data_IF_509325597029
#
_entry.id   IF_509325597029
#
_cell.length_a   1.000
_cell.length_b   1.000
_cell.length_c   1.000
_cell.angle_alpha   90.00
_cell.angle_beta   90.00
_cell.angle_gamma   90.00
#
_symmetry.space_group_name_H-M   'P 1'
#
loop_
_entity.id
_entity.type
_entity.pdbx_description
1 polymer ?
#
# COMPACT_ATOMS: atom_id res chain seq x y z
N UNK A 1 2.00 1.04 3.29
CA UNK A 1 2.46 2.05 4.90
C UNK A 1 1.12 1.99 4.93
N UNK A 2 0.81 2.44 6.09
CA UNK A 2 0.14 2.99 7.30
C UNK A 2 0.57 4.15 8.01
N UNK A 3 0.20 5.62 7.87
CA UNK A 3 0.67 6.79 8.49
C UNK A 3 0.34 7.07 9.44
N UNK A 4 1.01 7.89 10.33
CA UNK A 4 -0.50 8.70 11.35
C UNK A 4 0.46 9.53 12.37
N UNK A 5 -0.31 9.83 13.36
CA UNK A 5 0.54 10.48 14.96
C UNK A 5 0.36 9.27 15.74
N UNK A 6 1.82 9.16 16.36
CA UNK A 6 1.89 8.50 17.61
C UNK A 6 0.92 7.86 18.09
N UNK A 7 0.21 9.03 18.80
CA UNK A 7 -0.96 8.72 19.99
C UNK A 7 -2.13 7.98 19.59
N UNK A 8 -2.15 7.98 18.08
CA UNK A 8 -2.98 7.24 17.36
C UNK A 8 -2.50 5.89 17.22
N UNK A 9 -1.29 5.55 17.16
CA UNK A 9 -1.42 3.96 17.00
C UNK A 9 -1.58 2.91 18.03
N UNK A 10 -1.49 2.69 18.90
CA UNK A 10 -1.81 2.24 20.37
C UNK A 10 -3.45 2.14 20.31
N UNK A 11 -4.21 3.37 20.17
CA UNK A 11 -5.58 3.09 20.00
C UNK A 11 -5.90 2.27 18.76
N UNK A 12 -5.53 2.61 17.62
CA UNK A 12 -5.95 1.88 16.48
C UNK A 12 -5.84 0.68 16.60
N UNK A 13 -4.42 0.28 17.08
CA UNK A 13 -4.46 -1.17 17.18
C UNK A 13 -4.82 -1.68 18.28
N UNK A 14 -5.37 -1.41 19.41
CA UNK A 14 -6.52 -1.88 20.09
C UNK A 14 -7.87 -1.76 19.96
N UNK A 15 -8.09 -1.04 18.85
CA UNK A 15 -9.72 -1.11 18.06
C UNK A 15 -9.32 -2.44 16.87
N UNK A 16 -8.50 -2.35 16.72
CA UNK A 16 -8.57 -3.87 15.74
C UNK A 16 -8.02 -5.27 16.31
N UNK A 17 -7.50 -4.92 17.50
CA UNK A 17 -7.26 -6.59 18.71
C UNK A 17 -8.55 -6.46 19.07
N UNK A 18 -9.68 -5.69 19.41
CA UNK A 18 -10.97 -5.89 19.53
C UNK A 18 -12.17 -6.08 18.65
N UNK A 19 -12.14 -6.07 17.50
CA UNK A 19 -12.88 -6.59 16.41
C UNK A 19 -11.80 -7.59 16.11
N UNK A 20 -10.99 -8.17 16.27
CA UNK A 20 -10.98 -9.46 15.86
C UNK A 20 -11.23 -10.53 17.27
N UNK A 21 -11.34 -10.39 18.65
CA UNK A 21 -11.82 -10.93 19.58
C UNK A 21 -13.87 -10.73 18.89
N UNK A 22 -14.46 -9.81 18.74
CA UNK A 22 -15.61 -9.95 18.47
C UNK A 22 -15.87 -10.90 17.47
N UNK A 23 -14.89 -10.60 16.29
CA UNK A 23 -15.24 -11.34 15.23
C UNK A 23 -14.92 -12.82 14.94
N UNK A 24 -14.01 -13.46 16.33
CA UNK A 24 -13.46 -14.83 16.97
C UNK A 24 -12.50 -15.33 15.46
N UNK A 25 -11.79 -14.08 15.09
CA UNK A 25 -10.70 -14.33 14.08
C UNK A 25 -9.45 -13.91 14.85
N UNK A 26 -8.47 -14.76 14.77
CA UNK A 26 -7.09 -14.78 15.57
C UNK A 26 -6.42 -13.30 14.64
N UNK A 27 -6.43 -13.35 13.78
CA UNK A 27 -5.60 -12.49 12.63
C UNK A 27 -6.45 -12.77 11.22
N UNK A 28 -6.11 -11.20 10.82
CA UNK A 28 -6.66 -11.11 9.46
C UNK A 28 -5.28 -11.06 8.62
N UNK A 29 -5.77 -11.61 7.74
CA UNK A 29 -4.93 -12.14 6.47
C UNK A 29 -5.95 -12.15 4.85
N UNK A 30 -5.09 -10.82 4.32
CA UNK A 30 -5.90 -11.18 2.75
C UNK A 30 -6.01 -12.19 2.19
N UNK A 31 -4.59 -12.91 2.11
CA UNK A 31 -4.51 -14.67 1.63
C UNK A 31 -5.36 -15.22 2.28
N UNK A 32 -5.75 -15.03 3.79
CA UNK A 32 -6.91 -16.06 4.18
C UNK A 32 -8.42 -15.76 4.17
N UNK A 33 -8.07 -15.15 2.92
CA UNK A 33 -9.98 -14.64 3.10
C UNK A 33 -10.83 -15.78 1.70
N UNK A 34 -11.42 -16.61 2.92
CA UNK A 34 -12.00 -17.34 1.96
C UNK A 34 -13.24 -17.87 2.71
N UNK A 35 -14.12 -17.24 3.53
CA UNK A 35 -15.28 -17.42 4.56
C UNK A 35 -16.13 -15.81 5.20
N UNK A 36 -17.12 -15.95 5.12
CA UNK A 36 -17.89 -15.00 5.70
C UNK A 36 -17.79 -14.16 6.72
N UNK A 37 -17.05 -15.14 7.68
CA UNK A 37 -16.64 -14.74 9.19
C UNK A 37 -15.29 -13.75 8.54
N UNK A 38 -14.22 -14.51 8.26
CA UNK A 38 -13.11 -13.22 7.83
C UNK A 38 -13.54 -12.31 7.09
N UNK A 39 -14.21 -12.03 6.06
CA UNK A 39 -15.10 -11.30 5.21
C UNK A 39 -15.36 -9.97 6.49
N UNK A 40 -16.46 -10.30 6.92
CA UNK A 40 -17.13 -9.03 7.85
C UNK A 40 -15.85 -8.82 9.11
N UNK A 41 -15.05 -9.23 9.43
CA UNK A 41 -13.67 -8.95 10.20
C UNK A 41 -12.89 -7.46 9.64
N UNK A 42 -12.41 -8.05 8.25
CA UNK A 42 -12.01 -7.61 7.08
C UNK A 42 -12.81 -6.21 6.88
N UNK A 43 -13.99 -6.01 6.83
CA UNK A 43 -14.76 -5.00 6.42
C UNK A 43 -14.55 -4.12 7.78
N UNK A 44 -14.71 -4.52 8.63
CA UNK A 44 -14.68 -3.53 9.86
C UNK A 44 -13.51 -3.02 10.27
N UNK A 45 -12.30 -3.68 9.76
CA UNK A 45 -11.00 -2.80 10.04
C UNK A 45 -10.93 -1.85 8.66
N UNK A 46 -11.18 -1.99 7.36
CA UNK A 46 -11.44 -1.20 6.47
C UNK A 46 -12.07 -0.37 7.24
N UNK A 47 -13.78 -0.53 7.64
CA UNK A 47 -14.39 0.76 8.10
C UNK A 47 -13.83 1.89 9.57
N UNK A 48 -12.73 1.18 9.98
CA UNK A 48 -11.99 1.81 10.75
C UNK A 48 -10.67 2.72 10.09
N UNK A 49 -10.23 2.22 9.40
CA UNK A 49 -8.83 2.70 8.61
C UNK A 49 -9.76 4.15 7.82
N UNK A 50 -10.76 3.87 7.40
CA UNK A 50 -11.27 4.68 6.72
C UNK A 50 -11.70 5.95 7.14
N UNK A 51 -12.34 5.42 8.44
CA UNK A 51 -12.82 6.54 9.56
C UNK A 51 -11.75 7.60 10.09
N UNK A 52 -10.90 6.97 10.44
CA UNK A 52 -9.40 7.91 10.66
C UNK A 52 -8.74 8.44 8.97
N UNK A 53 -8.86 8.40 8.29
CA UNK A 53 -7.95 8.51 7.12
C UNK A 53 -8.99 9.34 6.53
N UNK A 54 -10.72 9.91 6.81
CA UNK A 54 -11.36 10.36 6.46
C UNK A 54 -11.38 12.18 6.75
N UNK A 55 -10.72 11.89 8.00
CA UNK A 55 -10.46 13.30 8.98
C UNK A 55 -8.86 13.72 8.99
N UNK A 56 -7.89 13.24 7.77
CA UNK A 56 -7.02 13.01 8.05
C UNK A 56 -6.03 12.80 9.06
N UNK A 57 -6.30 11.74 9.54
CA UNK A 57 -5.74 11.54 11.32
C UNK A 57 -4.73 10.38 10.51
N UNK A 58 -5.26 9.71 9.65
CA UNK A 58 -4.77 8.26 9.05
C UNK A 58 -4.24 8.82 7.66
N UNK A 59 -3.15 8.12 7.28
CA UNK A 59 -2.88 7.33 5.58
C UNK A 59 -2.32 6.36 5.19
N UNK A 60 -2.96 5.67 4.01
CA UNK A 60 -3.06 4.22 3.92
C UNK A 60 -2.31 4.70 2.11
N UNK A 61 -0.95 4.56 2.39
CA UNK A 61 -0.07 4.58 0.60
C UNK A 61 0.42 2.59 0.46
N UNK A 62 -0.25 2.46 -0.69
CA UNK A 62 0.62 1.13 -1.47
C UNK A 62 1.08 1.72 -2.85
N UNK A 63 2.71 1.52 -2.36
CA UNK A 63 3.37 1.32 -3.89
C UNK A 63 2.91 -0.05 -4.51
N UNK A 64 2.91 -0.41 -5.84
CA UNK A 64 2.64 -1.49 -6.20
C UNK A 64 4.20 -1.80 -7.09
N UNK A 65 4.55 -2.95 -7.13
CA UNK A 65 5.55 -3.19 -7.85
C UNK A 65 5.49 -4.63 -8.99
N UNK A 66 5.90 -4.17 -10.14
CA UNK A 66 5.72 -5.85 -11.05
C UNK A 66 7.12 -6.19 -10.88
N UNK A 67 7.30 -7.30 -10.44
CA UNK A 67 8.65 -7.50 -10.28
C UNK A 67 9.17 -8.78 -11.08
N UNK A 68 8.15 -8.83 -12.13
CA UNK A 68 8.59 -9.91 -13.60
C UNK A 68 8.85 -8.22 -14.73
N UNK A 69 8.31 -7.29 -14.13
CA UNK A 69 8.96 -6.11 -15.61
C UNK A 69 10.34 -5.92 -15.77
N UNK A 70 10.97 -6.73 -16.76
CA UNK A 70 12.19 -6.41 -17.47
C UNK A 70 12.93 -5.08 -16.94
N UNK A 71 12.35 -3.69 -16.82
CA UNK A 71 12.95 -2.46 -16.48
C UNK A 71 13.28 -2.76 -15.66
N UNK A 72 13.19 -3.20 -14.28
CA UNK A 72 13.49 -3.02 -12.89
C UNK A 72 14.69 -4.44 -12.56
N UNK A 73 15.20 -5.28 -13.46
CA UNK A 73 16.33 -6.22 -13.61
C UNK A 73 17.16 -5.45 -14.02
N UNK A 74 18.21 -4.85 -13.25
CA UNK A 74 19.42 -3.93 -13.74
C UNK A 74 20.36 -4.86 -12.88
N UNK A 75 21.80 -4.60 -13.90
CA UNK A 75 22.81 -5.72 -13.74
C UNK A 75 23.50 -5.58 -12.71
N UNK A 76 24.00 -6.65 -11.74
CA UNK A 76 24.49 -6.24 -10.39
C UNK A 76 23.49 -6.17 -8.63
N UNK A 77 22.04 -5.95 -9.32
CA UNK A 77 20.78 -5.59 -8.51
C UNK A 77 20.09 -7.08 -8.23
N UNK A 78 20.36 -7.52 -7.26
CA UNK A 78 19.05 -9.00 -6.56
C UNK A 78 17.63 -8.60 -6.48
N UNK A 79 17.09 -8.98 -6.35
CA UNK A 79 15.92 -8.72 -6.04
C UNK A 79 15.44 -8.13 -4.72
N UNK A 80 16.35 -8.68 -3.54
CA UNK A 80 16.50 -7.96 -2.38
C UNK A 80 16.58 -6.83 -2.51
N UNK A 81 17.93 -6.32 -3.22
CA UNK A 81 17.98 -4.67 -3.58
C UNK A 81 17.32 -3.92 -4.05
N UNK A 82 16.08 -4.62 -5.39
CA UNK A 82 14.99 -3.83 -5.69
C UNK A 82 14.13 -3.60 -4.65
N UNK A 83 13.45 -4.93 -3.56
CA UNK A 83 12.77 -4.75 -2.59
C UNK A 83 12.92 -3.58 -1.77
N UNK A 84 14.10 -3.47 -1.20
CA UNK A 84 15.12 -2.37 -0.63
C UNK A 84 14.50 -1.21 -1.19
N UNK A 85 15.15 -1.00 -2.56
CA UNK A 85 14.99 0.40 -3.42
C UNK A 85 13.09 0.82 -3.01
N UNK A 86 12.55 -0.44 -3.06
CA UNK A 86 10.32 0.06 -3.10
C UNK A 86 10.48 0.85 -2.27
N UNK A 87 10.98 0.19 -0.65
CA UNK A 87 10.86 0.81 0.56
C UNK A 87 11.42 1.85 1.10
N UNK A 88 12.26 2.07 -0.03
CA UNK A 88 12.74 3.81 0.10
C UNK A 88 11.99 4.56 -1.02
N UNK A 89 11.73 4.59 -1.81
CA UNK A 89 10.64 4.83 -2.61
C UNK A 89 9.46 5.40 -2.05
N UNK A 90 9.23 4.38 -1.16
CA UNK A 90 7.10 4.46 -0.23
C UNK A 90 7.56 5.71 0.53
N UNK A 91 8.47 5.14 1.45
CA UNK A 91 9.37 6.20 2.48
C UNK A 91 9.60 7.42 2.15
N UNK A 92 10.38 7.69 1.21
CA UNK A 92 10.31 8.96 0.85
C UNK A 92 9.45 9.63 0.60
N UNK A 93 8.40 8.96 -0.42
CA UNK A 93 7.06 9.66 -1.29
C UNK A 93 6.64 9.90 0.35
N UNK A 94 5.98 8.92 1.05
CA UNK A 94 5.59 9.30 2.08
C UNK A 94 5.79 10.43 3.01
N UNK A 95 7.28 10.31 3.75
CA UNK A 95 7.91 11.24 4.17
C UNK A 95 7.68 12.34 4.11
N UNK A 96 8.28 12.31 3.25
CA UNK A 96 9.05 13.73 2.67
C UNK A 96 8.04 14.68 1.88
N UNK A 97 7.36 13.88 0.85
CA UNK A 97 6.30 14.61 0.12
C UNK A 97 4.69 14.83 0.53
N UNK A 98 4.15 13.89 1.37
CA UNK A 98 2.98 13.80 1.46
C UNK A 98 2.03 14.11 3.11
N UNK A 99 3.25 14.27 4.01
CA UNK A 99 3.11 14.80 5.35
C UNK A 99 3.66 16.38 5.04
N UNK A 100 2.39 16.98 6.10
CA UNK A 100 3.07 18.54 5.73
C UNK A 100 3.88 18.90 7.25
N UNK A 101 4.95 19.20 6.82
CA UNK A 101 5.14 19.97 8.42
C UNK A 101 6.46 18.76 8.85
N UNK A 102 6.90 19.21 9.71
CA UNK A 102 8.42 18.34 10.23
C UNK A 102 7.94 17.36 11.30
N UNK A 103 8.22 16.65 11.57
CA UNK A 103 8.03 15.35 12.06
C UNK A 103 9.37 14.29 12.02
N UNK A 104 8.77 13.35 13.52
CA UNK A 104 10.38 12.48 14.08
C UNK A 104 9.50 11.04 13.62
N UNK A 105 9.97 10.22 12.77
CA UNK A 105 9.21 9.31 12.17
C UNK A 105 9.39 8.12 12.77
N UNK A 106 9.01 7.28 14.03
CA UNK A 106 9.81 5.62 14.27
C UNK A 106 8.67 4.73 12.87
N UNK A 107 9.48 3.89 12.61
CA UNK A 107 8.93 2.84 11.37
C UNK A 107 8.94 1.56 12.20
N UNK A 108 7.16 0.49 12.04
CA UNK A 108 7.37 -0.56 12.02
C UNK A 108 7.15 -1.47 10.98
N UNK A 109 8.47 -1.88 10.59
CA UNK A 109 7.85 -2.34 9.46
C UNK A 109 7.46 -4.31 9.98
N UNK A 110 6.46 -5.22 9.31
CA UNK A 110 6.10 -6.27 9.45
C UNK A 110 7.57 -7.15 9.23
N UNK A 111 8.25 -8.19 10.28
CA UNK A 111 9.40 -8.76 10.13
C UNK A 111 9.99 -9.35 9.22
N UNK A 112 10.94 -9.09 8.11
CA UNK A 112 11.46 -9.21 7.01
C UNK A 112 12.69 -9.61 7.31
N UNK A 113 13.51 -10.67 7.28
CA UNK A 113 15.32 -11.22 7.60
C UNK A 113 15.68 -10.43 6.27
N UNK A 114 14.78 -10.16 5.48
CA UNK A 114 15.38 -10.00 3.80
C UNK A 114 15.84 -8.60 4.22
N UNK A 115 15.42 -7.47 4.62
CA UNK A 115 15.53 -5.84 4.49
C UNK A 115 16.53 -5.90 5.64
N UNK A 116 17.88 -4.67 4.95
CA UNK A 116 18.61 -4.34 6.11
C UNK A 116 18.05 -2.73 6.67
N UNK A 117 17.25 -3.03 7.70
CA UNK A 117 16.73 -1.59 7.79
C UNK A 117 17.76 -0.62 8.14
N UNK A 118 18.88 -0.57 8.61
CA UNK A 118 20.09 0.23 8.90
C UNK A 118 20.35 0.25 7.96
N UNK A 119 20.41 0.10 6.53
CA UNK A 119 21.06 0.57 5.78
C UNK A 119 19.69 1.51 5.08
N UNK A 120 18.64 0.81 4.95
CA UNK A 120 17.21 1.44 4.46
C UNK A 120 17.19 3.30 5.47
N UNK A 121 17.41 2.81 6.45
CA UNK A 121 17.45 4.21 7.29
C UNK A 121 18.62 5.25 6.90
N UNK A 122 19.79 4.42 6.74
CA UNK A 122 21.00 5.32 6.03
C UNK A 122 20.80 5.77 5.19
N UNK A 123 20.33 5.42 3.62
CA UNK A 123 19.97 6.25 2.57
C UNK A 123 19.04 7.39 2.98
N UNK A 124 17.81 6.81 3.88
CA UNK A 124 16.75 8.08 3.81
C UNK A 124 17.28 9.18 4.49
N UNK A 125 17.83 8.96 5.27
CA UNK A 125 19.14 9.93 5.49
C UNK A 125 19.98 11.08 5.00
N UNK A 126 20.65 10.17 4.02
CA UNK A 126 20.91 10.91 2.60
C UNK A 126 20.45 11.64 1.78
N UNK A 127 19.20 10.94 1.57
CA UNK A 127 18.27 11.67 0.45
C UNK A 127 17.49 12.99 1.09
N UNK A 128 17.55 13.39 2.23
CA UNK A 128 17.04 14.35 2.78
C UNK A 128 18.30 15.63 2.10
N UNK A 129 19.36 14.98 1.18
CA UNK A 129 20.32 15.86 1.81
C UNK A 129 20.20 16.37 -0.78
N UNK A 130 19.41 15.78 -1.17
CA UNK A 130 19.15 15.52 -2.70
C UNK A 130 18.22 15.70 -3.49
N UNK A 131 17.08 16.12 -2.84
CA UNK A 131 16.18 16.51 -4.55
C UNK A 131 16.74 17.24 -5.07
N UNK A 132 17.14 17.24 -6.10
CA UNK A 132 17.97 17.65 -6.80
C UNK A 132 17.02 18.26 -8.25
N UNK A 133 16.44 19.24 -7.94
CA UNK A 133 15.84 20.40 -8.67
C UNK A 133 15.67 21.59 -8.42
N UNK A 134 17.07 22.13 -7.72
CA UNK A 134 16.96 23.55 -7.48
C UNK A 134 18.46 24.46 -7.75
N UNK A 135 18.56 25.15 -8.01
CA UNK A 135 19.49 26.05 -8.04
C UNK A 135 20.33 26.31 -6.49
N UNK A 136 21.21 26.92 -6.78
CA UNK A 136 22.24 27.04 -5.73
C UNK A 136 22.11 27.85 -4.63
N UNK A 137 21.24 28.41 -4.85
CA UNK A 137 20.20 29.25 -3.77
C UNK A 137 19.55 28.86 -2.62
N UNK A 138 19.53 27.55 -2.59
CA UNK A 138 19.33 26.66 -1.46
C UNK A 138 19.44 26.17 -0.17
N UNK A 139 21.28 26.39 -0.40
CA UNK A 139 21.74 25.62 0.49
C UNK A 139 21.45 26.00 1.79
N UNK A 140 21.02 27.52 2.13
CA UNK A 140 20.75 28.06 3.59
C UNK A 140 19.35 27.58 4.15
N UNK A 141 18.38 26.99 2.52
CA UNK A 141 16.81 26.83 3.28
C UNK A 141 17.37 25.26 3.26
N UNK A 142 18.12 24.61 2.71
CA UNK A 142 18.32 23.11 2.74
C UNK A 142 19.08 22.73 4.39
N UNK A 143 19.65 23.31 4.99
CA UNK A 143 20.01 23.25 6.64
C UNK A 143 19.23 23.29 7.83
N UNK A 144 17.72 24.10 7.06
CA UNK A 144 16.52 23.99 8.03
C UNK A 144 15.77 22.64 7.37
N UNK A 145 15.85 22.22 6.38
CA UNK A 145 14.71 20.86 6.03
C UNK A 145 15.57 19.60 6.75
N UNK A 146 16.76 19.44 6.37
CA UNK A 146 17.15 18.36 7.32
C UNK A 146 16.88 18.20 9.37
N UNK A 147 16.58 19.17 9.28
CA UNK A 147 15.64 19.33 10.72
C UNK A 147 14.24 19.18 10.80
N UNK A 148 13.74 18.95 9.70
CA UNK A 148 12.14 18.36 9.18
C UNK A 148 11.65 17.19 9.52
N UNK A 149 12.57 16.37 9.11
CA UNK A 149 12.04 15.10 9.35
C UNK A 149 13.11 13.79 9.81
N UNK A 150 12.77 13.27 10.97
CA UNK A 150 13.82 12.24 11.46
C UNK A 150 13.40 10.99 12.03
N UNK A 151 14.09 10.08 10.82
CA UNK A 151 13.45 8.71 11.62
C UNK A 151 14.63 8.26 12.76
N UNK A 152 14.27 8.38 13.95
CA UNK A 152 14.84 8.13 15.49
C UNK A 152 14.77 6.59 15.29
N UNK A 153 13.72 5.77 15.22
CA UNK A 153 14.04 3.99 14.90
C UNK A 153 13.03 3.11 14.17
N UNK A 154 13.95 1.99 13.42
CA UNK A 154 12.92 1.42 12.76
C UNK A 154 13.06 -0.24 13.41
N UNK A 155 11.86 -0.57 14.09
CA UNK A 155 11.70 -2.07 15.08
C UNK A 155 10.42 -3.09 14.13
N UNK A 156 10.89 -3.91 13.69
CA UNK A 156 10.29 -4.86 13.24
C UNK A 156 9.03 -5.36 14.28
N UNK A 157 7.66 -5.29 13.89
CA UNK A 157 6.77 -5.65 14.29
C UNK A 157 6.70 -7.22 13.98
N UNK A 158 5.66 -7.64 14.94
CA UNK A 158 4.89 -8.96 14.66
C UNK A 158 3.70 -8.74 14.78
N UNK A 159 3.14 -9.06 13.39
CA UNK A 159 1.67 -9.12 12.68
C UNK A 159 0.54 -9.72 13.31
N UNK A 160 1.45 -10.65 14.09
CA UNK A 160 0.08 -11.12 15.08
C UNK A 160 -0.02 -10.40 16.35
N UNK A 161 0.46 -9.45 16.96
CA UNK A 161 0.24 -9.05 17.84
C UNK A 161 0.08 -7.27 17.64
N UNK A 162 0.38 -7.06 16.00
CA UNK A 162 0.11 -5.50 15.73
C UNK A 162 -0.87 -5.37 14.59
N UNK A 163 -2.07 -5.14 15.05
CA UNK A 163 -3.03 -4.90 14.00
C UNK A 163 -3.13 -3.92 12.70
N UNK A 164 -1.96 -2.56 12.81
CA UNK A 164 -2.05 -2.15 11.83
C UNK A 164 -1.44 -2.88 11.08
N UNK A 165 -0.52 -4.10 11.00
CA UNK A 165 0.61 -4.72 10.25
C UNK A 165 -0.88 -5.16 9.88
N UNK A 166 -1.76 -6.03 10.17
CA UNK A 166 -2.81 -6.66 9.39
C UNK A 166 -3.72 -5.57 8.62
N UNK A 167 -3.91 -4.55 9.00
CA UNK A 167 -4.72 -3.73 8.29
C UNK A 167 -3.62 -3.34 7.19
N UNK A 168 -2.53 -3.10 6.62
CA UNK A 168 -1.64 -2.69 6.02
C UNK A 168 -1.84 -4.06 4.97
N UNK A 169 -1.55 -5.42 5.54
CA UNK A 169 -2.00 -6.32 4.88
C UNK A 169 -3.06 -6.52 4.05
N UNK A 170 -4.09 -6.27 4.64
CA UNK A 170 -5.32 -6.05 3.85
C UNK A 170 -5.13 -5.48 2.29
N UNK A 171 -4.65 -3.80 3.02
CA UNK A 171 -4.92 -3.20 1.57
C UNK A 171 -3.84 -3.17 0.69
N UNK A 172 -3.11 -4.19 1.06
CA UNK A 172 -1.74 -4.16 0.28
C UNK A 172 -2.35 -5.59 -0.84
N UNK A 173 -2.95 -6.53 0.18
CA UNK A 173 -3.50 -7.57 -0.84
C UNK A 173 -4.39 -7.55 -1.52
N UNK A 174 -5.12 -6.61 -1.44
CA UNK A 174 -6.07 -5.70 -2.04
C UNK A 174 -6.07 -4.92 -3.07
N UNK A 175 -4.74 -4.37 -3.41
CA UNK A 175 -4.49 -3.59 -4.16
C UNK A 175 -3.68 -4.78 -5.16
N UNK A 176 -2.95 -5.65 -4.69
CA UNK A 176 -2.17 -6.50 -5.99
C UNK A 176 -3.38 -7.76 -5.88
N UNK A 177 -5.05 -8.13 -5.89
CA UNK A 177 -5.50 -8.70 -6.08
C UNK A 177 -6.47 -7.47 -7.35
N UNK A 178 -6.52 -6.67 -6.84
CA UNK A 178 -7.03 -5.84 -8.02
C UNK A 178 -5.88 -5.83 -9.60
N UNK A 179 -4.74 -6.25 -9.31
CA UNK A 179 -4.03 -6.02 -10.24
C UNK A 179 -4.13 -7.46 -11.48
N UNK A 180 -3.63 -8.78 -9.94
CA UNK A 180 -4.03 -9.95 -10.84
C UNK A 180 -4.88 -10.45 -11.32
N UNK A 181 -5.75 -10.35 -10.53
CA UNK A 181 -7.13 -10.97 -10.10
C UNK A 181 -8.19 -9.94 -10.80
N UNK A 182 -7.59 -8.95 -11.74
CA UNK A 182 -8.92 -8.02 -12.62
C UNK A 182 -9.94 -8.95 -13.27
N UNK A 183 -9.31 -9.60 -13.93
CA UNK A 183 -10.97 -10.58 -14.98
C UNK A 183 -11.76 -11.05 -13.66
N UNK A 184 -11.28 -12.00 -12.92
CA UNK A 184 -12.48 -12.28 -11.88
C UNK A 184 -13.02 -11.41 -11.53
N UNK A 185 -12.23 -10.22 -10.93
CA UNK A 185 -13.59 -9.07 -10.19
C UNK A 185 -14.08 -8.01 -11.32
N UNK A 186 -14.04 -8.36 -12.65
CA UNK A 186 -14.32 -7.95 -13.57
C UNK A 186 -15.83 -8.92 -13.74
N UNK A 187 -15.49 -10.14 -13.97
CA UNK A 187 -16.31 -11.37 -13.47
C UNK A 187 -17.45 -11.02 -12.82
N UNK A 188 -16.57 -11.09 -11.29
CA UNK A 188 -17.75 -10.84 -10.32
C UNK A 188 -19.09 -10.13 -10.26
N UNK A 189 -18.37 -8.81 -10.90
CA UNK A 189 -19.42 -7.51 -10.72
C UNK A 189 -20.64 -7.81 -12.01
N UNK A 190 -20.00 -8.16 -13.25
CA UNK A 190 -21.04 -8.80 -13.92
C UNK A 190 -22.17 -9.84 -13.54
N UNK A 191 -21.91 -10.69 -12.63
CA UNK A 191 -22.42 -11.36 -11.66
C UNK A 191 -24.14 -10.82 -10.66
N UNK A 192 -23.22 -9.53 -10.62
CA UNK A 192 -23.91 -8.94 -9.29
C UNK A 192 -24.65 -7.59 -10.64
N UNK A 193 -24.91 -7.38 -11.04
CA UNK A 193 -24.86 -6.52 -12.27
C UNK A 193 -26.51 -7.28 -12.65
N UNK A 194 -27.21 -6.56 -13.02
CA UNK A 194 -29.21 -7.43 -13.02
C UNK A 194 -28.98 -7.51 -14.61
N UNK A 195 -28.36 -6.67 -15.19
CA UNK A 195 -28.33 -7.03 -16.67
C UNK A 195 -27.64 -8.61 -17.59
N UNK A 196 -28.32 -8.86 -17.62
CA UNK A 196 -28.41 -10.03 -18.42
C UNK A 196 -27.73 -9.79 -19.70
N UNK A 197 -26.54 -10.01 -19.87
CA UNK A 197 -25.80 -10.36 -21.21
C UNK A 197 -26.66 -11.21 -22.23
N UNK A 198 -27.12 -10.27 -24.00
CA UNK A 198 -27.80 -11.04 -24.76
C UNK A 198 -27.15 -12.39 -25.38
N UNK A 199 -25.56 -12.59 -25.08
CA UNK A 199 -25.11 -13.44 -25.16
C UNK A 199 -24.04 -14.32 -24.27
N UNK A 200 -24.02 -15.28 -24.26
CA UNK A 200 -23.33 -16.11 -23.10
C UNK A 200 -21.74 -16.18 -23.39
N UNK A 201 -21.07 -15.16 -23.00
CA UNK A 201 -19.53 -15.58 -22.90
C UNK A 201 -19.33 -16.52 -22.04
N UNK A 202 -18.35 -17.31 -22.25
CA UNK A 202 -17.17 -18.11 -21.51
C UNK A 202 -17.29 -17.57 -20.22
N UNK A 203 -17.89 -18.23 -19.00
CA UNK A 203 -18.32 -17.90 -17.76
C UNK A 203 -16.55 -18.25 -17.21
N UNK A 204 -16.07 -17.34 -16.76
CA UNK A 204 -14.45 -17.89 -15.38
C UNK A 204 -15.47 -18.24 -14.45
N UNK A 205 -15.02 -19.46 -14.00
CA UNK A 205 -15.17 -19.54 -12.50
C UNK A 205 -14.42 -19.14 -11.72
N UNK A 206 -15.21 -18.36 -10.93
CA UNK A 206 -15.10 -17.98 -9.41
C UNK A 206 -14.02 -19.12 -8.50
N UNK A 207 -13.20 -19.20 -7.47
CA UNK A 207 -12.75 -20.33 -6.62
C UNK A 207 -14.05 -19.13 -5.48
N UNK A 208 -14.19 -19.74 -4.11
CA UNK A 208 -14.65 -19.32 -3.04
C UNK A 208 -13.84 -18.16 -2.38
N UNK A 209 -13.04 -17.71 -2.79
CA UNK A 209 -11.92 -17.35 -2.33
C UNK A 209 -11.66 -15.82 -2.93
N UNK A 210 -12.03 -16.34 -4.58
CA UNK A 210 -11.73 -14.96 -5.30
C UNK A 210 -13.30 -14.46 -5.35
N UNK A 211 -14.47 -15.00 -5.07
CA UNK A 211 -15.73 -14.43 -4.35
C UNK A 211 -15.93 -13.72 -3.27
N UNK A 212 -14.76 -13.70 -2.11
CA UNK A 212 -14.80 -13.13 -1.15
C UNK A 212 -13.81 -12.35 -1.40
N UNK A 213 -12.88 -12.22 -1.87
CA UNK A 213 -11.97 -11.07 -2.06
C UNK A 213 -12.53 -10.31 -3.15
N UNK A 214 -13.41 -10.81 -4.03
CA UNK A 214 -13.80 -9.37 -4.84
C UNK A 214 -15.18 -8.77 -3.82
N UNK A 215 -15.41 -9.66 -3.08
CA UNK A 215 -16.97 -8.80 -2.33
C UNK A 215 -16.17 -7.48 -1.58
N UNK A 216 -14.97 -8.01 -0.59
CA UNK A 216 -14.44 -6.81 0.09
C UNK A 216 -13.62 -5.89 -0.45
N UNK A 217 -13.38 -6.20 -1.99
CA UNK A 217 -12.63 -5.12 -3.08
C UNK A 217 -14.25 -3.94 -3.39
N UNK A 218 -15.22 -4.83 -3.59
CA UNK A 218 -15.80 -3.77 -3.97
C UNK A 218 -16.50 -3.37 -2.75
N UNK A 219 -16.71 -3.40 -1.68
CA UNK A 219 -17.69 -3.02 -0.60
C UNK A 219 -16.07 -2.25 -0.30
N UNK A 220 -14.90 -1.92 -0.44
CA UNK A 220 -13.80 -1.12 0.12
C UNK A 220 -14.13 0.51 -0.89
N UNK A 221 -14.13 0.26 -1.91
CA UNK A 221 -14.34 1.18 -3.13
C UNK A 221 -15.79 2.09 -3.02
N UNK A 222 -16.88 1.24 -2.68
CA UNK A 222 -18.26 1.53 -2.30
C UNK A 222 -17.90 3.01 -0.33
N UNK A 223 -17.33 1.72 0.16
CA UNK A 223 -16.90 3.08 1.22
C UNK A 223 -16.05 3.98 1.06
N UNK A 224 -15.29 4.33 0.02
CA UNK A 224 -13.95 4.85 -0.39
C UNK A 224 -15.12 6.28 -0.92
N UNK A 225 -15.89 6.03 -1.86
CA UNK A 225 -16.52 6.89 -2.75
C UNK A 225 -17.94 7.59 -1.35
N UNK A 226 -18.23 6.75 -1.09
CA UNK A 226 -19.04 7.70 0.25
C UNK A 226 -18.14 8.73 0.96
N UNK A 227 -17.10 8.57 0.99
CA UNK A 227 -15.93 9.44 1.92
C UNK A 227 -15.20 10.61 1.02
N UNK A 228 -15.78 10.73 -0.27
CA UNK A 228 -15.31 11.62 -1.49
C UNK A 228 -13.55 11.05 -1.77
N UNK A 229 -13.04 10.13 -1.01
CA UNK A 229 -11.86 9.32 -1.37
C UNK A 229 -11.77 8.30 -3.10
N UNK A 230 -10.76 9.40 -3.62
CA UNK A 230 -11.11 9.25 -4.96
C UNK A 230 -9.98 8.29 -5.40
N UNK A 231 -10.24 7.05 -5.50
CA UNK A 231 -9.24 5.97 -5.67
C UNK A 231 -10.56 5.11 -7.02
N UNK A 232 -9.87 4.62 -7.89
CA UNK A 232 -10.33 3.79 -9.19
C UNK A 232 -9.87 2.63 -9.48
N UNK A 233 -10.96 2.25 -9.78
CA UNK A 233 -10.39 0.40 -10.56
C UNK A 233 -10.29 1.26 -12.08
N UNK A 234 -9.01 0.49 -12.57
CA UNK A 234 -8.90 0.92 -14.26
C UNK A 234 -8.13 -0.70 -14.35
N UNK A 235 -8.85 -0.91 -15.70
CA UNK A 235 -8.95 -2.36 -16.53
C UNK A 235 -7.42 -2.81 -16.83
N UNK A 236 -6.62 -2.10 -16.79
CA UNK A 236 -5.02 -2.55 -17.11
C UNK A 236 -4.49 -1.94 -16.40
N UNK A 237 -4.72 -1.25 -15.08
CA UNK A 237 -4.16 -1.07 -13.55
C UNK A 237 -4.67 -1.55 -12.32
N UNK A 238 -5.92 -2.19 -12.13
CA UNK A 238 -6.12 -2.35 -11.06
C UNK A 238 -6.68 -1.00 -10.25
N UNK A 239 -6.59 -1.28 -8.64
CA UNK A 239 -6.78 -0.05 -7.86
C UNK A 239 -5.50 1.13 -8.04
N UNK A 240 -5.87 2.77 -8.39
CA UNK A 240 -5.33 3.29 -8.78
C UNK A 240 -5.93 4.71 -8.51
N UNK A 241 -4.60 5.43 -7.47
CA UNK A 241 -5.28 6.87 -7.48
C UNK A 241 -4.52 7.72 -8.18
N UNK A 242 -5.29 9.44 -8.95
CA UNK A 242 -4.61 9.80 -9.49
C UNK A 242 -3.80 11.13 -8.88
N UNK A 243 -4.38 11.41 -7.75
CA UNK A 243 -4.09 12.39 -6.57
C UNK A 243 -3.46 11.97 -5.74
N UNK A 244 -2.12 12.24 -5.58
CA UNK A 244 -1.40 11.32 -4.73
C UNK A 244 -1.69 12.20 -3.17
N UNK A 245 -2.41 13.26 -3.28
CA UNK A 245 -2.30 13.73 -2.20
C UNK A 245 -3.46 13.03 -0.96
N UNK A 246 -4.16 12.34 -1.81
CA UNK A 246 -5.23 11.66 -1.27
C UNK A 246 -5.00 11.03 -0.38
N UNK A 247 -5.56 10.83 0.85
CA UNK A 247 -5.49 9.74 2.55
C UNK A 247 -5.47 8.34 2.00
N UNK A 248 -5.84 7.63 0.69
CA UNK A 248 -5.60 6.10 0.19
C UNK A 248 -5.02 6.74 -1.45
N UNK A 249 -4.12 6.20 -1.07
CA UNK A 249 -3.14 6.49 -2.15
C UNK A 249 -2.18 4.75 -2.67
N UNK A 250 -2.68 4.49 -4.10
CA UNK A 250 -2.37 3.32 -4.91
C UNK A 250 -1.82 3.58 -5.68
N UNK A 251 -0.46 3.13 -6.27
CA UNK A 251 0.21 3.76 -7.30
C UNK A 251 1.23 2.63 -7.48
N UNK A 252 1.29 2.16 -9.17
CA UNK A 252 2.52 1.96 -9.53
C UNK A 252 3.70 2.39 -9.53
N UNK A 253 5.37 1.85 -9.30
CA UNK A 253 6.09 2.13 -9.74
C UNK A 253 6.60 2.31 -10.60
N UNK A 254 7.13 3.17 -11.64
CA UNK A 254 7.82 3.59 -12.86
C UNK A 254 8.96 4.11 -12.66
N UNK A 255 10.28 3.23 -13.48
CA UNK A 255 11.31 3.67 -13.16
C UNK A 255 11.61 5.46 -13.77
N UNK A 256 11.87 5.92 -13.02
CA UNK A 256 12.33 7.70 -13.72
C UNK A 256 13.67 8.27 -14.11
N UNK A 257 14.58 7.24 -13.75
CA UNK A 257 15.99 7.42 -14.54
C UNK A 257 16.63 6.36 -15.08
N UNK A 258 17.34 6.73 -16.02
CA UNK A 258 17.93 5.78 -16.92
C UNK A 258 18.90 4.34 -16.00
N UNK A 259 18.89 4.65 -15.04
CA UNK A 259 19.44 3.67 -13.88
C UNK A 259 18.62 3.17 -13.33
N UNK A 260 17.34 3.16 -13.57
CA UNK A 260 16.23 2.44 -12.91
C UNK A 260 15.66 1.80 -13.84
N UNK A 261 15.82 1.95 -15.28
CA UNK A 261 15.34 1.39 -16.53
C UNK A 261 16.58 -0.11 -16.80
N UNK A 262 15.80 -1.20 -16.65
CA UNK A 262 16.02 -2.56 -17.17
C UNK A 262 16.62 -2.78 -18.50
N UNK A 263 17.65 -3.06 -18.97
CA UNK A 263 18.52 -3.35 -20.33
C UNK A 263 16.96 -3.86 -20.95
N UNK A 264 16.84 -3.27 -22.42
CA UNK A 264 15.72 -4.02 -22.57
C UNK A 264 15.93 -5.14 -23.36
N UNK A 265 15.29 -6.76 -22.97
CA UNK A 265 15.69 -7.86 -23.49
C UNK A 265 15.43 -8.31 -25.23
N UNK A 266 17.16 -8.14 -25.59
CA UNK A 266 16.57 -8.39 -27.43
C UNK A 266 15.76 -9.61 -27.30
N UNK A 267 15.46 -9.45 -28.06
CA UNK A 267 14.07 -10.88 -28.14
C UNK A 267 15.05 -11.73 -28.96
N UNK A 268 15.61 -12.63 -28.11
CA UNK A 268 15.92 -14.05 -29.20
C UNK A 268 14.83 -15.29 -29.35
#
# INVERSE_FOLDING_TARGET
MISMRAELAEEINGKIQILNQESDVKECKWYKLESAKNRFAIQKIIDLCLEYADIDRLRIDVLVWDSEDSRHKVIGRDDNKNLMNMYIQLLKNVIVKRWKGSGVWQIFPDQNSIIDWVHVRNILRKIDLYDDDSDSYLDRTWNQFKSLHSIVSVEEADSKLTGLCQAIDIFTGMSVFSFEKREAFTEWGKRKSPQQELFPTEKIELSNKDNEQSTVLNYCLEQMATKNINIRFENNSGLVTKDPNQVVNVWFYTPQTLSDKAPIRDNF
#
